data_IF_908492677478
#
_entry.id   IF_908492677478
#
_cell.length_a   1.000
_cell.length_b   1.000
_cell.length_c   1.000
_cell.angle_alpha   90.00
_cell.angle_beta   90.00
_cell.angle_gamma   90.00
#
_symmetry.space_group_name_H-M   'P 1'
#
loop_
_entity.id
_entity.type
_entity.pdbx_description
1 polymer ?
#
# COMPACT_ATOMS: atom_id res chain seq x y z
N UNK A 1 -3.86 -16.18 -3.55
CA UNK A 1 -4.66 -15.60 -3.38
C UNK A 1 -4.44 -15.19 -1.69
N UNK A 2 -3.96 -14.19 -1.62
CA UNK A 2 -3.60 -13.10 0.12
C UNK A 2 -4.18 -12.00 0.43
N UNK A 3 -5.09 -12.08 1.21
CA UNK A 3 -5.37 -11.14 1.72
C UNK A 3 -4.55 -10.26 2.16
N UNK A 4 -4.49 -8.57 1.93
CA UNK A 4 -3.50 -7.61 1.91
C UNK A 4 -4.34 -6.41 2.16
N UNK A 5 -3.89 -5.67 3.38
CA UNK A 5 -4.79 -4.55 4.07
C UNK A 5 -4.73 -3.31 3.07
N UNK A 6 -5.91 -2.30 2.77
CA UNK A 6 -6.01 -1.33 2.30
C UNK A 6 -5.64 -0.21 3.55
N UNK A 7 -5.24 0.71 3.32
CA UNK A 7 -4.78 2.16 3.81
C UNK A 7 -5.32 3.39 3.08
N UNK A 8 -5.69 4.60 3.79
CA UNK A 8 -5.96 5.37 3.51
C UNK A 8 -4.53 6.32 3.35
N UNK A 9 -4.15 6.81 2.01
CA UNK A 9 -2.62 7.65 2.04
C UNK A 9 -3.50 8.69 1.49
N UNK A 10 -2.64 10.28 1.82
CA UNK A 10 -2.66 11.61 1.26
C UNK A 10 -1.19 11.40 0.76
N UNK A 11 -1.33 12.30 -0.36
CA UNK A 11 -0.27 12.88 -1.25
C UNK A 11 -0.26 13.85 -1.63
N UNK A 12 1.05 14.68 -0.76
CA UNK A 12 1.23 16.11 -1.17
C UNK A 12 2.05 16.49 -1.92
N UNK A 13 1.14 17.10 -3.53
CA UNK A 13 1.70 17.07 -4.25
C UNK A 13 2.47 19.00 -4.15
N UNK A 14 2.01 19.88 -3.64
CA UNK A 14 2.81 21.00 -3.31
C UNK A 14 1.99 21.38 -2.43
N UNK A 15 2.30 22.94 -1.65
CA UNK A 15 1.86 23.42 0.04
C UNK A 15 0.54 23.50 0.06
N UNK A 16 -1.07 23.59 -1.26
CA UNK A 16 -1.46 23.37 -1.23
C UNK A 16 -2.67 23.04 -1.53
N UNK A 17 -2.39 21.67 -2.00
CA UNK A 17 -2.78 20.61 -2.60
C UNK A 17 -2.18 19.33 -1.98
N UNK A 18 -3.45 18.69 -1.48
CA UNK A 18 -2.85 16.82 -1.52
C UNK A 18 -4.31 16.20 -2.26
N UNK A 19 -3.58 15.21 -2.32
CA UNK A 19 -4.51 13.92 -2.95
C UNK A 19 -4.81 12.81 -2.47
N UNK A 20 -5.76 12.61 -1.63
CA UNK A 20 -6.34 11.63 -0.97
C UNK A 20 -6.25 10.14 -1.75
N UNK A 21 -5.94 8.82 -1.27
CA UNK A 21 -5.78 8.08 -2.21
C UNK A 21 -5.86 6.84 -1.39
N UNK A 22 -6.51 5.47 -2.07
CA UNK A 22 -6.13 4.38 -0.88
C UNK A 22 -5.76 3.52 -2.21
N UNK A 23 -4.52 2.92 -1.29
CA UNK A 23 -3.52 1.71 -1.78
C UNK A 23 -3.45 0.28 -0.94
N UNK A 24 -3.06 -0.83 -1.40
CA UNK A 24 -2.71 -1.49 -0.34
C UNK A 24 -1.61 -1.30 0.68
N UNK A 25 -1.36 -1.65 1.56
CA UNK A 25 -0.25 -1.47 2.31
C UNK A 25 0.99 -1.84 1.60
N UNK A 26 1.63 -2.81 1.26
CA UNK A 26 2.78 -2.76 0.54
C UNK A 26 3.22 -1.57 -0.84
N UNK A 27 2.09 -1.34 -1.70
CA UNK A 27 2.15 -0.12 -2.24
C UNK A 27 2.95 1.16 -1.21
N UNK A 28 2.89 1.63 -0.27
CA UNK A 28 3.60 2.21 0.53
C UNK A 28 5.18 2.76 -0.15
N UNK A 29 6.02 1.66 -0.10
CA UNK A 29 7.10 1.83 -0.23
C UNK A 29 7.01 2.32 -1.60
N UNK A 30 6.60 1.86 -2.32
CA UNK A 30 5.94 2.64 -4.40
C UNK A 30 6.00 3.97 -4.16
N UNK A 31 5.03 4.54 -3.43
CA UNK A 31 4.40 6.31 -3.57
C UNK A 31 5.67 6.48 -2.53
N UNK A 32 6.06 6.45 -1.45
CA UNK A 32 7.70 7.23 -0.82
C UNK A 32 8.42 7.14 -1.60
N UNK A 33 8.67 6.28 -2.75
CA UNK A 33 9.56 6.42 -3.92
C UNK A 33 9.93 7.36 -4.98
N UNK A 34 8.02 7.16 -5.27
CA UNK A 34 7.60 7.90 -6.17
C UNK A 34 7.53 9.64 -5.77
N UNK A 35 7.17 10.06 -4.54
CA UNK A 35 6.37 11.52 -4.41
C UNK A 35 7.51 11.92 -3.03
N UNK A 36 8.55 11.01 -2.50
CA UNK A 36 8.84 11.42 -1.42
C UNK A 36 7.85 10.97 0.09
N UNK A 37 9.16 10.54 1.14
CA UNK A 37 8.69 9.98 2.04
C UNK A 37 7.84 10.71 2.62
N UNK A 38 8.42 12.44 2.87
CA UNK A 38 7.98 13.28 3.38
C UNK A 38 6.10 13.59 3.05
N UNK A 39 6.71 13.76 1.71
CA UNK A 39 4.77 13.77 1.33
C UNK A 39 3.57 12.96 0.87
N UNK A 40 3.98 11.43 1.51
CA UNK A 40 3.38 10.37 1.79
C UNK A 40 2.77 10.34 2.94
N UNK A 41 1.62 10.62 3.48
CA UNK A 41 1.02 10.67 4.42
C UNK A 41 -0.20 9.29 4.55
N UNK A 42 0.01 8.43 5.85
CA UNK A 42 -0.41 6.93 5.66
C UNK A 42 -1.26 7.11 6.89
N UNK A 43 -2.81 6.90 6.28
CA UNK A 43 -4.08 7.21 7.54
C UNK A 43 -4.60 5.75 7.76
N UNK A 44 -5.64 5.68 7.84
CA UNK A 44 -5.95 4.88 8.56
C UNK A 44 -6.18 3.40 7.78
N UNK A 45 -6.12 2.02 8.44
CA UNK A 45 -6.55 0.80 7.51
C UNK A 45 -8.28 1.04 7.34
N UNK A 46 -8.33 0.88 6.25
CA UNK A 46 -9.45 0.25 5.93
C UNK A 46 -10.62 -0.32 5.32
N UNK A 47 -9.67 -1.42 5.19
CA UNK A 47 -10.35 -3.14 4.80
C UNK A 47 -9.14 -3.90 4.35
N UNK A 48 -9.85 -5.25 4.19
CA UNK A 48 -8.42 -6.03 3.51
C UNK A 48 -9.42 -6.56 2.40
N UNK A 49 -8.24 -6.86 1.46
CA UNK A 49 -8.50 -7.44 -0.10
C UNK A 49 -8.19 -8.54 -0.37
N UNK A 50 -8.69 -9.43 -1.54
CA UNK A 50 -7.72 -10.37 -1.41
C UNK A 50 -6.79 -10.06 -2.77
N UNK A 51 -5.94 -10.59 -3.18
CA UNK A 51 -4.50 -10.15 -4.03
C UNK A 51 -4.34 -11.51 -5.21
N UNK A 52 -3.47 -11.75 -5.65
CA UNK A 52 -3.04 -12.34 -6.04
C UNK A 52 -2.09 -12.21 -6.46
N UNK A 53 -1.05 -13.32 -5.83
CA UNK A 53 0.77 -12.87 -5.48
C UNK A 53 1.23 -13.14 -7.05
N UNK A 54 0.57 -13.42 -7.59
CA UNK A 54 1.56 -14.16 -9.33
C UNK A 54 1.58 -13.09 -10.08
N UNK A 55 -0.27 -12.37 -10.00
CA UNK A 55 -0.39 -11.58 -10.77
C UNK A 55 0.52 -9.88 -10.44
N UNK A 56 0.35 -10.34 -9.00
CA UNK A 56 0.57 -8.70 -8.53
C UNK A 56 1.76 -7.69 -8.81
N UNK A 57 3.19 -8.31 -8.68
CA UNK A 57 3.81 -7.36 -9.75
C UNK A 57 3.85 -7.01 -11.01
N UNK A 58 2.89 -7.60 -11.51
CA UNK A 58 2.47 -7.24 -12.58
C UNK A 58 1.57 -6.17 -12.85
N UNK A 59 0.94 -6.12 -12.66
CA UNK A 59 0.39 -4.98 -11.88
C UNK A 59 0.75 -3.76 -11.40
N UNK A 60 1.91 -3.87 -10.04
CA UNK A 60 2.29 -2.94 -9.55
C UNK A 60 3.08 -2.43 -10.59
N UNK A 61 4.02 -2.93 -12.10
CA UNK A 61 4.18 -2.67 -12.92
C UNK A 61 3.90 -1.81 -13.75
N UNK A 62 2.84 -1.99 -14.00
CA UNK A 62 1.79 -1.52 -14.93
C UNK A 62 1.23 -0.44 -14.62
N UNK A 63 0.84 -0.08 -13.01
CA UNK A 63 0.50 0.99 -12.92
C UNK A 63 1.58 2.07 -11.91
N UNK A 64 2.86 1.73 -11.63
CA UNK A 64 3.85 2.54 -11.68
C UNK A 64 5.20 2.52 -12.23
N UNK A 65 5.17 1.82 -12.92
CA UNK A 65 6.36 1.48 -13.72
C UNK A 65 7.42 0.63 -13.18
N UNK A 66 8.04 -1.00 -14.14
CA UNK A 66 8.82 -1.78 -13.67
C UNK A 66 10.65 -0.78 -13.02
N UNK A 67 10.71 0.00 -13.15
CA UNK A 67 12.01 0.64 -12.53
C UNK A 67 11.77 1.35 -11.37
N UNK A 68 10.53 1.09 -11.06
CA UNK A 68 10.06 1.87 -9.80
C UNK A 68 9.73 0.87 -8.78
N UNK A 69 9.17 -0.19 -9.05
CA UNK A 69 8.80 -1.35 -8.73
C UNK A 69 9.84 -2.15 -8.58
N UNK A 70 10.87 -2.48 -9.30
CA UNK A 70 12.28 -3.19 -9.47
C UNK A 70 13.16 -2.21 -8.27
N UNK A 71 13.01 -1.21 -8.14
CA UNK A 71 13.90 -0.31 -6.74
C UNK A 71 13.50 -1.00 -5.80
N UNK A 72 12.11 -0.85 -5.53
CA UNK A 72 12.09 -1.27 -4.12
C UNK A 72 11.62 -2.66 -3.80
N UNK A 73 11.24 -3.78 -4.59
CA UNK A 73 10.92 -5.24 -4.15
C UNK A 73 12.09 -6.03 -4.94
N UNK A 74 13.00 -5.53 -6.15
CA UNK A 74 13.78 -6.22 -7.04
C UNK A 74 12.81 -7.16 -7.97
N UNK A 75 13.51 -7.74 -9.29
CA UNK A 75 12.81 -7.93 -10.25
C UNK A 75 11.63 -8.84 -10.08
N UNK A 76 10.99 -9.43 -10.97
CA UNK A 76 9.57 -10.25 -10.73
C UNK A 76 9.64 -11.52 -9.79
N UNK A 77 11.03 -12.17 -10.31
CA UNK A 77 11.78 -13.20 -9.30
C UNK A 77 11.75 -13.15 -7.84
N UNK A 78 12.08 -12.00 -7.56
CA UNK A 78 12.53 -11.57 -5.94
C UNK A 78 10.92 -11.76 -5.10
N UNK A 79 11.55 -12.63 -3.67
CA UNK A 79 10.13 -12.61 -3.07
C UNK A 79 9.83 -12.09 -1.78
N UNK A 80 10.88 -10.57 -2.46
CA UNK A 80 10.33 -9.62 -1.66
C UNK A 80 9.05 -9.33 -1.56
N UNK A 81 8.36 -9.00 -2.56
CA UNK A 81 6.61 -8.65 -2.98
C UNK A 81 6.10 -9.62 -2.00
N UNK A 82 5.78 -10.81 -2.45
CA UNK A 82 5.42 -11.59 -1.68
C UNK A 82 5.79 -11.82 -0.25
N UNK A 83 6.86 -11.55 0.11
CA UNK A 83 7.14 -11.59 1.54
C UNK A 83 6.66 -10.21 2.61
N UNK A 84 6.58 -8.94 1.89
CA UNK A 84 5.89 -7.78 2.23
C UNK A 84 4.03 -8.22 2.36
N UNK A 85 3.72 -8.48 1.51
CA UNK A 85 2.59 -8.72 1.08
C UNK A 85 2.15 -10.07 2.63
N UNK A 86 2.45 -11.22 2.59
CA UNK A 86 2.07 -12.06 3.85
C UNK A 86 2.26 -11.29 5.18
N UNK A 87 3.79 -10.67 5.17
CA UNK A 87 4.17 -9.73 6.56
C UNK A 87 2.79 -9.00 6.78
N UNK A 88 2.29 -7.96 5.70
CA UNK A 88 1.33 -7.27 6.18
C UNK A 88 -0.03 -8.04 6.35
N UNK A 89 -0.39 -8.97 5.80
CA UNK A 89 -1.61 -9.86 5.74
C UNK A 89 -1.39 -10.50 7.41
N UNK A 90 0.08 -11.05 7.87
CA UNK A 90 0.14 -11.51 9.05
C UNK A 90 -0.19 -10.15 10.23
N UNK A 91 0.19 -9.01 9.95
CA UNK A 91 -0.22 -7.51 10.82
C UNK A 91 -1.99 -7.78 10.56
N UNK A 92 -2.43 -8.45 12.01
CA UNK A 92 -4.02 -8.33 12.03
C UNK A 92 -4.13 -6.77 12.20
N UNK A 93 -4.99 -5.92 11.65
CA UNK A 93 -5.29 -4.62 11.55
C UNK A 93 -6.08 -4.55 13.36
N UNK A 94 -5.53 -3.85 13.71
CA UNK A 94 -6.30 -3.15 14.70
C UNK A 94 -7.34 -2.54 14.48
N UNK A 95 -8.36 -2.96 14.53
CA UNK A 95 -9.99 -2.76 14.73
C UNK A 95 -9.94 -1.78 15.57
N UNK A 96 -9.47 -0.70 15.44
CA UNK A 96 -10.09 0.51 16.36
C UNK A 96 -11.87 0.69 16.11
N UNK A 97 -12.50 -0.50 16.57
CA UNK A 97 -14.04 -0.33 16.84
C UNK A 97 -14.05 0.99 17.04
N UNK A 98 -14.27 2.12 16.34
CA UNK A 98 -14.86 3.87 16.96
C UNK A 98 -15.88 3.09 17.69
N UNK A 99 -16.56 2.95 18.92
CA UNK A 99 -17.51 2.62 19.66
C UNK A 99 -18.55 4.08 18.97
N UNK A 100 -19.54 4.00 18.16
CA UNK A 100 -20.75 5.13 18.37
C UNK A 100 -21.87 5.29 19.27
N UNK A 101 -21.51 5.29 20.27
CA UNK A 101 -22.47 5.13 21.09
C UNK A 101 -23.17 6.61 20.60
N UNK A 102 -24.17 6.54 20.92
CA UNK A 102 -25.49 7.57 21.04
C UNK A 102 -26.96 7.50 20.62
N UNK A 103 -27.97 7.53 21.25
CA UNK A 103 -29.14 7.47 20.62
C UNK A 103 -30.27 6.65 21.91
#
# INVERSE_FOLDING_TARGET
MTQAPIVSVEIRRDAHTTTPTSVFKHELGILCSLYGKENVSVGNPLCEREIDLDNEYSRLVGKYGEKVVAGIFGVAESPALANVIQSNAQQKPVAKATASAKG
#
